data_IF_096145340527
#
_entry.id   IF_096145340527
#
_cell.length_a   1.000
_cell.length_b   1.000
_cell.length_c   1.000
_cell.angle_alpha   90.00
_cell.angle_beta   90.00
_cell.angle_gamma   90.00
#
_symmetry.space_group_name_H-M   'P 1'
#
loop_
_entity.id
_entity.type
_entity.pdbx_description
1 polymer ?
#
# COMPACT_ATOMS: atom_id res chain seq x y z
N UNK A 1 -0.54 -7.22 -12.04
CA UNK A 1 -0.01 -5.92 -10.94
C UNK A 1 -0.15 -6.43 -9.32
N UNK A 2 0.97 -6.38 -8.61
CA UNK A 2 0.75 -6.03 -7.40
C UNK A 2 -0.06 -4.78 -6.84
N UNK A 3 -0.42 -5.05 -5.39
CA UNK A 3 -1.45 -4.24 -4.42
C UNK A 3 -0.31 -2.50 -4.75
N UNK A 4 1.17 -2.57 -4.99
CA UNK A 4 1.94 -1.45 -5.07
C UNK A 4 2.05 -0.71 -6.06
N UNK A 5 1.58 -1.77 -7.03
CA UNK A 5 1.17 -0.82 -8.59
C UNK A 5 0.68 0.49 -8.61
N UNK A 6 -0.81 0.07 -7.80
CA UNK A 6 -1.66 1.27 -7.92
C UNK A 6 -1.42 2.09 -6.67
N UNK A 7 -0.19 1.97 -6.01
CA UNK A 7 -0.01 3.24 -4.82
C UNK A 7 0.15 4.73 -5.44
N UNK A 8 -0.64 5.70 -5.05
CA UNK A 8 0.18 6.81 -5.87
C UNK A 8 1.02 8.00 -4.79
N UNK A 9 0.73 7.67 -3.47
CA UNK A 9 1.36 8.22 -2.63
C UNK A 9 2.51 7.79 -2.29
N UNK A 10 2.58 6.75 -2.08
CA UNK A 10 3.35 5.53 -1.43
C UNK A 10 4.82 5.01 -2.85
N UNK A 11 5.70 4.99 -2.69
CA UNK A 11 6.96 4.19 -3.59
C UNK A 11 7.67 2.78 -4.01
N UNK A 12 6.51 2.52 -2.65
CA UNK A 12 7.22 0.89 -2.27
C UNK A 12 6.72 -0.13 -3.21
N UNK A 13 7.66 -1.25 -3.91
CA UNK A 13 7.98 -2.07 -4.64
C UNK A 13 6.70 -3.72 -4.32
N UNK A 14 6.72 -3.37 -3.09
CA UNK A 14 6.19 -4.67 -2.12
C UNK A 14 5.09 -4.16 -0.66
N UNK A 15 4.65 -4.83 -0.65
CA UNK A 15 4.16 -4.56 0.80
C UNK A 15 5.12 -5.10 1.95
N UNK A 16 5.69 -5.04 2.86
CA UNK A 16 6.41 -5.12 3.57
C UNK A 16 6.13 -5.54 4.80
N UNK A 17 7.36 -6.80 5.41
CA UNK A 17 6.74 -7.47 6.19
C UNK A 17 6.33 -6.82 8.11
N UNK A 18 5.02 -6.80 8.66
CA UNK A 18 4.79 -5.89 9.20
C UNK A 18 5.03 -6.20 10.85
N UNK A 19 5.49 -7.66 10.74
CA UNK A 19 6.15 -8.21 12.06
C UNK A 19 7.09 -7.53 13.01
N UNK A 20 8.20 -7.07 11.92
CA UNK A 20 9.71 -6.31 12.07
C UNK A 20 8.97 -4.97 12.66
N UNK A 21 8.07 -4.31 12.56
CA UNK A 21 7.83 -2.82 12.81
C UNK A 21 6.77 -2.68 14.27
N UNK A 22 6.64 -3.68 14.61
CA UNK A 22 5.97 -3.86 16.48
C UNK A 22 4.10 -3.21 15.50
N UNK A 23 3.81 -2.55 16.19
CA UNK A 23 2.14 -1.82 15.58
C UNK A 23 2.22 -1.31 14.69
N UNK A 24 3.25 -0.12 14.21
CA UNK A 24 3.59 0.64 13.35
C UNK A 24 3.95 -0.11 11.98
N UNK A 25 4.73 -1.33 11.94
CA UNK A 25 4.27 -2.16 10.72
C UNK A 25 2.88 -2.24 10.13
N UNK A 26 1.96 -2.68 11.39
CA UNK A 26 0.58 -3.00 10.48
C UNK A 26 0.33 -1.92 10.21
N UNK A 27 0.14 -0.58 10.76
CA UNK A 27 -0.28 0.69 10.25
C UNK A 27 0.12 1.20 9.24
N UNK A 28 1.81 0.77 8.72
CA UNK A 28 2.10 1.47 7.35
C UNK A 28 1.42 0.39 5.94
N UNK A 29 1.12 -0.84 6.25
CA UNK A 29 0.56 -1.88 5.70
C UNK A 29 -0.58 -1.37 5.38
N UNK A 30 -1.30 -1.10 6.43
CA UNK A 30 -2.81 -0.52 5.85
C UNK A 30 -3.24 0.55 5.50
N UNK A 31 -1.57 1.81 4.95
CA UNK A 31 -1.68 2.49 4.72
C UNK A 31 -1.26 2.72 3.29
N UNK A 32 -0.52 1.42 3.12
CA UNK A 32 -0.43 0.90 1.33
C UNK A 32 -1.42 0.50 1.20
N UNK A 33 -2.03 -0.58 1.67
CA UNK A 33 -3.58 -0.97 1.43
C UNK A 33 -4.85 0.15 0.56
N UNK A 34 -4.76 1.61 2.00
CA UNK A 34 -5.58 2.57 1.69
C UNK A 34 -5.48 2.86 0.02
N UNK A 35 -3.84 3.70 0.03
CA UNK A 35 -3.60 4.14 -1.46
C UNK A 35 -3.57 3.70 -2.34
N UNK A 36 -2.87 2.08 -2.42
CA UNK A 36 -3.38 1.35 -3.61
C UNK A 36 -4.84 1.35 -4.54
N UNK A 37 -5.83 1.01 -3.15
CA UNK A 37 -7.27 1.46 -3.26
C UNK A 37 -7.77 2.19 -3.99
N UNK A 38 -7.06 3.80 -3.65
CA UNK A 38 -7.62 4.82 -4.14
C UNK A 38 -7.33 5.24 -5.32
N UNK A 39 -5.98 4.55 -5.63
CA UNK A 39 -5.25 4.23 -7.13
C UNK A 39 -6.19 3.59 -7.80
N UNK A 40 -6.40 2.31 -7.57
CA UNK A 40 -7.22 1.68 -8.24
C UNK A 40 -8.18 2.08 -8.75
N UNK A 41 -9.18 2.81 -8.21
CA UNK A 41 -10.49 3.51 -8.39
C UNK A 41 -10.86 4.34 -9.84
N UNK A 42 -9.75 5.19 -9.53
CA UNK A 42 -8.52 5.89 -10.95
C UNK A 42 -8.38 5.54 -12.49
N UNK A 43 -8.00 4.25 -12.02
CA UNK A 43 -7.83 3.54 -13.09
C UNK A 43 -8.79 3.26 -14.13
N UNK A 44 -10.21 3.12 -13.75
CA UNK A 44 -10.66 2.62 -14.30
C UNK A 44 -12.28 3.96 -15.16
N UNK A 45 -11.44 4.84 -14.97
CA UNK A 45 -12.16 6.13 -16.02
C UNK A 45 -11.42 6.50 -16.78
#
# INVERSE_FOLDING_TARGET
KLICDFCRHHSDQEVPDPYYGGTEGFNYVIDLLLDACEGCWKDEG
#
